data_IF_342115010098
#
_entry.id   IF_342115010098
#
_cell.length_a   1.000
_cell.length_b   1.000
_cell.length_c   1.000
_cell.angle_alpha   90.00
_cell.angle_beta   90.00
_cell.angle_gamma   90.00
#
_symmetry.space_group_name_H-M   'P 1'
#
loop_
_entity.id
_entity.type
_entity.pdbx_description
1 polymer ?
#
# COMPACT_ATOMS: atom_id res chain seq x y z
N UNK A 1 -43.85 20.53 -32.71
CA UNK A 1 -43.28 19.72 -32.87
C UNK A 1 -42.88 18.52 -32.04
N UNK A 2 -43.56 17.49 -31.82
CA UNK A 2 -43.49 16.79 -30.31
C UNK A 2 -42.18 15.76 -31.40
N UNK A 3 -41.32 15.71 -30.04
CA UNK A 3 -40.13 14.87 -30.38
C UNK A 3 -40.57 13.29 -30.93
N UNK A 4 -40.02 12.42 -31.42
CA UNK A 4 -40.31 11.19 -32.10
C UNK A 4 -39.67 10.06 -30.87
N UNK A 5 -40.78 9.80 -30.76
CA UNK A 5 -41.25 8.69 -29.57
C UNK A 5 -39.70 7.88 -29.80
N UNK A 6 -39.23 7.03 -30.49
CA UNK A 6 -37.98 6.58 -31.18
C UNK A 6 -36.41 7.47 -30.53
N UNK A 7 -36.46 8.20 -31.06
CA UNK A 7 -35.63 9.26 -30.99
C UNK A 7 -35.38 9.70 -29.37
N UNK A 8 -36.48 9.65 -28.61
CA UNK A 8 -36.44 9.49 -27.06
C UNK A 8 -36.42 8.33 -26.61
N UNK A 9 -36.37 7.31 -26.76
CA UNK A 9 -36.60 5.96 -26.26
C UNK A 9 -35.17 5.26 -26.37
N UNK A 10 -33.95 6.00 -27.59
CA UNK A 10 -32.54 5.74 -27.94
C UNK A 10 -31.60 6.36 -27.14
N UNK A 11 -32.22 7.93 -26.88
CA UNK A 11 -31.61 8.95 -25.83
C UNK A 11 -31.97 8.31 -24.07
N UNK A 12 -32.97 7.47 -23.81
CA UNK A 12 -33.12 7.21 -22.95
C UNK A 12 -32.23 5.73 -22.48
N UNK A 13 -31.75 5.22 -23.53
CA UNK A 13 -31.00 3.77 -23.38
C UNK A 13 -29.15 4.32 -23.63
N UNK A 14 -29.19 5.10 -24.29
CA UNK A 14 -27.66 5.52 -24.11
C UNK A 14 -27.45 6.22 -22.98
N UNK A 15 -28.47 6.82 -22.21
CA UNK A 15 -28.27 8.11 -20.83
C UNK A 15 -28.21 6.94 -20.12
N UNK A 16 -29.33 5.65 -20.25
CA UNK A 16 -28.88 4.48 -19.01
C UNK A 16 -27.47 3.86 -19.14
N UNK A 17 -27.04 3.47 -20.52
CA UNK A 17 -25.96 2.83 -20.71
C UNK A 17 -24.50 3.58 -20.59
N UNK A 18 -24.51 4.92 -20.09
CA UNK A 18 -23.67 5.71 -19.48
C UNK A 18 -23.64 5.90 -18.29
N UNK A 19 -24.55 5.38 -17.54
CA UNK A 19 -24.19 5.91 -15.79
C UNK A 19 -23.85 4.49 -15.16
N UNK A 20 -22.77 4.61 -14.15
CA UNK A 20 -22.26 3.82 -13.99
C UNK A 20 -23.01 2.79 -12.36
N UNK A 21 -23.01 1.62 -12.90
CA UNK A 21 -23.73 0.87 -12.04
C UNK A 21 -23.77 1.29 -11.05
N UNK A 22 -24.98 0.84 -10.05
CA UNK A 22 -24.90 1.28 -8.57
C UNK A 22 -23.78 0.68 -8.00
N UNK A 23 -22.89 1.32 -7.39
CA UNK A 23 -21.49 1.33 -6.44
C UNK A 23 -20.45 0.92 -7.05
N UNK A 24 -20.23 1.75 -8.50
CA UNK A 24 -19.33 2.08 -9.26
C UNK A 24 -18.37 2.75 -8.70
N UNK A 25 -18.99 3.72 -7.54
CA UNK A 25 -17.30 4.56 -6.78
C UNK A 25 -16.72 3.70 -6.06
N UNK A 26 -17.79 2.60 -5.22
CA UNK A 26 -17.19 1.62 -4.39
C UNK A 26 -15.73 0.75 -5.14
N UNK A 27 -16.44 0.45 -6.35
CA UNK A 27 -15.60 -0.54 -7.05
C UNK A 27 -14.37 0.03 -7.48
N UNK A 28 -14.25 1.33 -8.16
CA UNK A 28 -13.45 2.20 -8.04
C UNK A 28 -12.69 2.36 -7.31
N UNK A 29 -13.30 2.97 -5.67
CA UNK A 29 -12.13 2.90 -4.66
C UNK A 29 -11.77 1.96 -4.46
N UNK A 30 -12.04 0.69 -4.57
CA UNK A 30 -11.60 -0.68 -3.90
C UNK A 30 -10.53 -0.96 -5.03
N UNK A 31 -10.59 -0.55 -6.18
CA UNK A 31 -9.40 -1.14 -7.00
C UNK A 31 -8.15 -0.30 -7.08
N UNK A 32 -8.24 1.08 -7.32
CA UNK A 32 -7.69 1.92 -7.05
C UNK A 32 -6.62 1.63 -5.86
N UNK A 33 -7.49 1.42 -4.69
CA UNK A 33 -6.63 0.79 -3.15
C UNK A 33 -5.73 -0.30 -3.58
N UNK A 34 -6.44 -1.27 -3.79
CA UNK A 34 -5.42 -2.40 -4.47
C UNK A 34 -4.59 -2.51 -5.45
N UNK A 35 -4.87 -1.30 -6.03
CA UNK A 35 -3.72 -0.95 -7.37
C UNK A 35 -2.20 -0.32 -6.61
N UNK A 36 -2.82 0.29 -5.76
CA UNK A 36 -1.61 1.31 -5.01
C UNK A 36 -1.04 0.12 -3.72
N UNK A 37 -2.02 -0.53 -3.40
CA UNK A 37 -1.41 -1.80 -2.44
C UNK A 37 -0.51 -2.67 -3.08
N UNK A 38 -0.93 -3.48 -4.17
CA UNK A 38 0.26 -4.46 -5.30
C UNK A 38 1.38 -3.11 -5.90
N UNK A 39 1.24 -1.64 -6.52
CA UNK A 39 2.53 -1.50 -6.51
C UNK A 39 3.43 -1.14 -5.26
N UNK A 40 2.94 -0.73 -4.20
CA UNK A 40 3.49 -0.63 -2.69
C UNK A 40 4.50 -1.77 -2.68
N UNK A 41 4.04 -2.98 -2.75
CA UNK A 41 4.21 -4.30 -2.30
C UNK A 41 5.38 -4.39 -3.32
N UNK A 42 4.99 -4.28 -4.93
CA UNK A 42 5.81 -4.71 -6.26
C UNK A 42 7.35 -3.79 -5.64
N UNK A 43 7.25 -2.75 -5.84
CA UNK A 43 8.32 -2.43 -5.45
C UNK A 43 9.17 -2.86 -4.05
N UNK A 44 8.14 -2.56 -2.89
CA UNK A 44 9.14 -3.36 -1.93
C UNK A 44 10.00 -4.62 -1.98
N UNK A 45 9.08 -6.02 -2.74
CA UNK A 45 10.00 -6.99 -3.32
C UNK A 45 10.95 -6.51 -3.86
N UNK A 46 10.94 -6.15 -4.78
CA UNK A 46 12.02 -5.26 -6.23
C UNK A 46 13.12 -4.67 -4.97
N UNK A 47 13.30 -3.74 -3.56
CA UNK A 47 14.19 -3.40 -2.96
C UNK A 47 14.81 -4.52 -2.01
N UNK A 48 13.92 -5.53 -1.55
CA UNK A 48 14.20 -6.60 -0.84
C UNK A 48 14.99 -7.37 -1.86
N UNK A 49 14.77 -7.73 -3.01
CA UNK A 49 15.46 -9.17 -4.07
C UNK A 49 16.81 -7.82 -4.43
N UNK A 50 16.69 -6.70 -4.61
CA UNK A 50 18.20 -5.83 -4.70
C UNK A 50 19.08 -5.81 -3.81
N UNK A 51 18.06 -5.61 -2.49
CA UNK A 51 19.35 -5.63 -1.42
C UNK A 51 19.93 -6.95 -0.84
N UNK A 52 18.95 -8.30 -1.04
CA UNK A 52 19.67 -9.46 -0.78
C UNK A 52 20.40 -9.86 -1.83
N UNK A 53 20.53 -9.53 -3.08
CA UNK A 53 21.59 -10.04 -4.07
C UNK A 53 23.20 -8.73 -3.80
N UNK A 54 22.63 -8.10 -3.21
CA UNK A 54 23.81 -6.92 -3.20
C UNK A 54 24.49 -7.34 -1.88
N UNK A 55 24.38 -7.88 -1.33
CA UNK A 55 24.41 -8.42 0.42
C UNK A 55 24.30 -6.95 1.55
N UNK A 56 22.89 -6.47 0.96
CA UNK A 56 22.81 -5.10 1.79
C UNK A 56 23.47 -3.82 1.70
N UNK A 57 24.29 -4.13 0.52
CA UNK A 57 25.66 -2.72 0.24
C UNK A 57 24.92 -2.07 -0.07
N UNK A 58 23.18 -2.25 -0.96
CA UNK A 58 22.77 -1.23 -1.91
C UNK A 58 21.60 -0.27 -1.00
N UNK A 59 21.81 -0.11 0.44
CA UNK A 59 20.86 0.66 1.19
C UNK A 59 21.16 1.81 1.04
N UNK A 60 20.30 2.96 0.90
CA UNK A 60 20.75 4.39 1.32
C UNK A 60 21.56 4.78 2.17
N UNK A 61 20.88 4.53 3.46
CA UNK A 61 21.21 4.85 5.32
C UNK A 61 22.93 5.01 4.91
N UNK A 62 22.93 6.74 5.01
CA UNK A 62 24.40 7.22 5.74
C UNK A 62 24.80 6.74 7.19
N UNK A 63 24.46 6.68 8.37
CA UNK A 63 24.36 6.52 9.36
C UNK A 63 25.60 5.80 9.82
N UNK A 64 26.40 6.96 10.25
CA UNK A 64 28.14 6.93 10.90
C UNK A 64 28.29 5.14 11.91
N UNK A 65 29.45 4.37 11.34
CA UNK A 65 29.24 3.66 13.14
C UNK A 65 29.93 4.48 14.08
N UNK A 66 29.24 3.89 15.83
CA UNK A 66 28.36 2.86 15.81
C UNK A 66 26.85 3.19 15.66
N UNK A 67 26.25 3.95 15.30
CA UNK A 67 25.10 4.25 15.11
C UNK A 67 24.57 3.03 14.37
N UNK A 68 25.51 2.94 12.97
CA UNK A 68 24.66 2.52 11.85
C UNK A 68 23.95 0.76 12.49
N UNK A 69 24.69 0.35 13.37
CA UNK A 69 24.11 -1.12 14.10
C UNK A 69 22.87 -0.82 14.65
N UNK A 70 22.72 0.17 15.69
CA UNK A 70 21.46 0.15 16.30
C UNK A 70 20.44 0.89 15.16
N UNK A 71 20.55 1.73 14.21
CA UNK A 71 19.72 1.86 13.39
C UNK A 71 19.38 0.77 12.29
N UNK A 72 20.11 0.24 11.81
CA UNK A 72 20.01 -1.53 11.33
C UNK A 72 18.90 -2.00 12.41
N UNK A 73 19.68 -2.64 13.63
CA UNK A 73 18.99 -3.21 14.20
C UNK A 73 17.54 -2.14 14.90
N UNK A 74 17.41 -1.20 14.95
CA UNK A 74 15.52 -0.66 15.01
C UNK A 74 15.13 -1.03 13.47
N UNK A 75 15.51 -1.21 12.45
CA UNK A 75 14.78 -1.40 11.29
C UNK A 75 14.68 -2.83 11.15
N UNK A 76 14.84 -3.72 11.47
CA UNK A 76 14.98 -4.53 11.62
C UNK A 76 13.33 -4.83 12.78
N UNK A 77 13.91 -4.24 14.12
CA UNK A 77 13.01 -4.64 15.16
C UNK A 77 11.33 -4.27 14.47
N UNK A 78 11.41 -3.02 13.82
CA UNK A 78 10.13 -2.42 13.62
C UNK A 78 9.52 -3.29 13.02
N UNK A 79 9.89 -4.05 12.38
CA UNK A 79 9.02 -4.97 11.63
C UNK A 79 8.05 -5.79 11.80
N UNK A 80 8.85 -6.66 13.28
CA UNK A 80 7.86 -7.33 14.16
C UNK A 80 6.93 -7.08 14.96
N UNK A 81 7.65 -5.63 15.23
CA UNK A 81 6.72 -4.90 16.61
C UNK A 81 5.72 -3.93 16.33
N UNK A 82 5.68 -3.88 14.79
CA UNK A 82 4.20 -3.19 14.40
C UNK A 82 3.69 -3.65 13.62
N UNK A 83 4.00 -4.90 13.13
CA UNK A 83 2.99 -6.50 12.47
C UNK A 83 1.91 -6.76 13.90
N UNK A 84 3.02 -7.06 14.55
CA UNK A 84 1.95 -7.79 16.26
C UNK A 84 1.28 -6.54 16.50
N UNK A 85 1.71 -5.12 16.54
CA UNK A 85 0.49 -3.94 16.84
C UNK A 85 -0.63 -4.03 16.24
N UNK A 86 -0.17 -3.73 14.93
CA UNK A 86 -1.10 -3.92 13.64
C UNK A 86 -2.06 -4.66 13.71
N UNK A 87 -1.79 -6.00 13.97
CA UNK A 87 -2.84 -7.24 14.45
C UNK A 87 -3.38 -7.24 15.88
N UNK A 88 -3.71 -6.09 16.56
CA UNK A 88 -3.85 -6.16 17.72
C UNK A 88 -5.22 -5.29 17.85
N UNK A 89 -6.36 -5.44 18.07
CA UNK A 89 -7.61 -4.99 18.38
C UNK A 89 -7.24 -3.13 18.37
N UNK A 90 -6.02 -2.78 18.65
CA UNK A 90 -6.01 -1.37 18.69
C UNK A 90 -5.26 -0.89 17.33
N UNK A 91 -4.34 -1.56 16.55
CA UNK A 91 -4.17 -1.68 15.38
C UNK A 91 -5.16 -1.58 14.50
N UNK A 92 -5.88 -2.72 14.26
CA UNK A 92 -7.04 -2.98 13.71
C UNK A 92 -8.06 -1.24 13.45
N UNK A 93 -8.01 -0.75 14.85
CA UNK A 93 -9.19 0.41 14.66
C UNK A 93 -8.23 1.32 14.40
N UNK A 94 -6.73 1.73 14.37
CA UNK A 94 -6.36 2.63 13.65
C UNK A 94 -6.26 2.39 11.85
N UNK A 95 -5.82 0.84 11.24
CA UNK A 95 -5.93 1.14 10.08
C UNK A 95 -7.34 1.42 9.54
N UNK A 96 -8.22 1.09 10.12
CA UNK A 96 -9.91 1.18 9.79
C UNK A 96 -9.91 3.14 9.57
N UNK A 97 -8.97 3.43 10.47
CA UNK A 97 -9.02 4.91 10.37
C UNK A 97 -8.01 5.60 8.99
N UNK A 98 -7.09 4.63 8.85
CA UNK A 98 -6.47 4.99 7.41
C UNK A 98 -7.10 4.79 6.17
N UNK A 99 -8.09 4.47 6.38
CA UNK A 99 -9.23 3.62 4.87
C UNK A 99 -10.07 5.06 5.05
N UNK A 100 -10.61 5.20 3.89
CA UNK A 100 -11.47 6.18 3.54
C UNK A 100 -12.85 5.80 4.43
N UNK A 101 -13.20 6.46 5.24
CA UNK A 101 -14.15 6.45 6.65
C UNK A 101 -15.29 5.55 6.28
N UNK A 102 -15.91 5.69 4.90
CA UNK A 102 -17.29 5.12 4.77
C UNK A 102 -16.76 3.73 4.36
N UNK A 103 -15.68 2.93 4.03
CA UNK A 103 -14.45 2.09 4.05
C UNK A 103 -14.01 1.21 4.69
N UNK A 104 -13.76 2.17 6.07
CA UNK A 104 -12.46 1.27 7.10
C UNK A 104 -12.25 -0.01 7.11
N UNK A 105 -13.58 -0.47 8.09
CA UNK A 105 -13.29 -1.74 8.01
C UNK A 105 -13.52 -2.80 6.95
N UNK A 106 -13.77 -2.83 5.78
CA UNK A 106 -13.50 -3.61 4.38
C UNK A 106 -12.60 -3.20 4.15
N UNK A 107 -11.30 -2.34 3.83
CA UNK A 107 -9.86 -2.07 3.75
C UNK A 107 -9.45 -1.97 4.90
N UNK A 108 -9.20 -2.03 5.95
CA UNK A 108 -8.20 -2.88 7.04
C UNK A 108 -7.42 -3.49 6.32
N UNK A 109 -7.74 -4.15 6.08
CA UNK A 109 -6.71 -5.38 5.83
C UNK A 109 -5.54 -5.04 4.43
N UNK A 110 -6.38 -3.89 3.37
CA UNK A 110 -5.38 -3.43 2.74
C UNK A 110 -4.88 -2.57 3.14
N UNK A 111 -4.81 -1.88 4.06
CA UNK A 111 -4.36 -0.95 4.70
C UNK A 111 -2.99 -1.71 5.58
N UNK A 112 -3.55 -2.44 6.09
CA UNK A 112 -2.11 -3.36 6.96
C UNK A 112 -1.36 -4.09 5.40
N UNK A 113 -1.84 -4.68 5.03
CA UNK A 113 -0.69 -4.81 3.69
C UNK A 113 -0.11 -3.33 3.07
N UNK A 114 -0.51 -1.92 2.84
CA UNK A 114 0.09 -1.25 2.43
C UNK A 114 0.95 -0.64 3.38
N UNK A 115 0.58 -0.94 4.76
CA UNK A 115 2.01 -0.30 5.76
C UNK A 115 2.88 -1.34 6.08
N UNK A 116 2.78 -2.69 5.98
CA UNK A 116 3.63 -4.14 6.14
C UNK A 116 4.65 -3.23 4.70
N UNK A 117 4.12 -3.31 3.60
CA UNK A 117 4.84 -2.90 2.45
C UNK A 117 5.68 -2.02 2.50
N UNK A 118 5.53 -0.67 3.20
CA UNK A 118 6.09 0.14 3.39
C UNK A 118 7.13 0.21 4.27
N UNK A 119 6.89 -0.70 5.70
CA UNK A 119 8.12 -1.32 6.25
C UNK A 119 8.68 -2.14 5.71
N UNK A 120 8.61 -3.19 4.94
CA UNK A 120 9.74 -3.43 4.43
C UNK A 120 10.70 -2.96 3.65
N UNK A 121 9.70 -1.74 2.40
CA UNK A 121 10.48 -1.03 1.66
C UNK A 121 11.65 -0.10 2.43
N UNK A 122 11.12 -0.04 4.14
CA UNK A 122 12.06 0.98 4.32
C UNK A 122 13.20 0.53 5.26
N UNK A 123 12.99 -1.00 5.37
CA UNK A 123 14.08 -1.83 5.47
C UNK A 123 15.58 -2.35 4.60
N UNK A 124 14.80 -2.14 3.57
CA UNK A 124 16.01 -2.41 2.69
C UNK A 124 16.65 -1.09 2.09
N UNK A 125 15.62 -0.28 2.04
CA UNK A 125 16.33 1.16 1.47
C UNK A 125 16.87 1.85 2.42
N UNK A 126 16.55 1.83 3.72
CA UNK A 126 17.23 2.46 4.67
C UNK A 126 18.11 1.84 5.46
N UNK A 127 18.57 0.91 4.95
CA UNK A 127 19.92 0.02 5.73
C UNK A 127 20.98 0.73 5.38
N UNK A 128 22.00 1.02 6.15
CA UNK A 128 23.27 1.38 6.25
C UNK A 128 24.49 0.22 6.28
N UNK A 129 24.64 0.31 4.90
CA UNK A 129 25.94 -0.71 4.73
C UNK A 129 26.69 -0.59 5.84
N UNK A 130 27.59 -2.25 6.38
CA UNK A 130 28.67 -1.93 6.97
C UNK A 130 29.66 -1.66 6.58
N UNK A 131 30.16 -1.82 5.12
CA UNK A 131 31.53 -1.85 4.36
C UNK A 131 32.16 -3.09 5.01
N UNK A 132 31.91 -4.25 5.82
CA UNK A 132 31.84 -5.57 5.80
C UNK A 132 31.68 -5.91 4.87
N UNK A 133 32.78 -6.67 3.13
CA UNK A 133 32.46 -7.52 2.78
C UNK A 133 33.15 -8.88 2.59
N UNK A 134 32.18 -10.35 2.12
CA UNK A 134 32.72 -11.49 2.64
C UNK A 134 33.18 -11.88 1.48
#
# INVERSE_FOLDING_TARGET
MTPDPSLARLLALARAACRPPPGARRIALALAYGLACHAIFAVAVLAMVAGMFHGMGAGLGTVPWPWAALANAALVAQFPLAHSFLLSARGERLLARLAPRAHGATLATTSYAIVASVQLLALFALWTPSGITW
#
